data_IF_353630262376
#
_entry.id   IF_353630262376
#
_cell.length_a   1.000
_cell.length_b   1.000
_cell.length_c   1.000
_cell.angle_alpha   90.00
_cell.angle_beta   90.00
_cell.angle_gamma   90.00
#
_symmetry.space_group_name_H-M   'P 1'
#
loop_
_entity.id
_entity.type
_entity.pdbx_description
1 polymer ?
#
# COMPACT_ATOMS: atom_id res chain seq x y z
N UNK A 1 -15.42 -9.33 -14.17
CA UNK A 1 -13.56 -8.62 -14.51
C UNK A 1 -13.41 -7.48 -13.60
N UNK A 2 -12.30 -7.60 -12.86
CA UNK A 2 -11.29 -6.84 -12.08
C UNK A 2 -10.90 -5.53 -12.40
N UNK A 3 -11.20 -4.72 -12.13
CA UNK A 3 -11.31 -2.66 -12.99
C UNK A 3 -10.53 -2.27 -11.55
N UNK A 4 -10.04 -2.85 -10.87
CA UNK A 4 -8.94 -1.85 -9.79
C UNK A 4 -7.85 -2.43 -9.78
N UNK A 5 -7.03 -1.42 -9.85
CA UNK A 5 -5.69 -1.05 -9.71
C UNK A 5 -5.04 -2.59 -8.46
N UNK A 6 -3.94 -3.36 -8.49
CA UNK A 6 -3.73 -4.52 -7.90
C UNK A 6 -1.82 -4.23 -8.45
N UNK A 7 -0.84 -4.68 -7.65
CA UNK A 7 -0.24 -4.60 -7.40
C UNK A 7 0.95 -6.06 -6.63
N UNK A 8 2.05 -5.67 -7.36
CA UNK A 8 2.91 -7.32 -6.61
C UNK A 8 2.76 -7.36 -4.92
N UNK A 9 2.22 -6.69 -4.11
CA UNK A 9 2.49 -6.36 -2.93
C UNK A 9 1.20 -6.83 -2.57
N UNK A 10 0.08 -6.98 -3.41
CA UNK A 10 -1.51 -7.57 -3.35
C UNK A 10 -1.42 -9.46 -3.10
N UNK A 11 -0.63 -9.35 -4.10
CA UNK A 11 -0.45 -11.00 -4.25
C UNK A 11 0.62 -11.97 -3.11
N UNK A 12 0.80 -11.08 -2.01
CA UNK A 12 0.70 -12.16 -0.46
C UNK A 12 -0.39 -12.18 0.10
N UNK A 13 -0.71 -11.34 0.44
CA UNK A 13 -2.50 -11.52 1.19
C UNK A 13 -3.43 -12.31 0.26
N UNK A 14 -3.38 -12.25 -0.90
CA UNK A 14 -4.19 -13.27 -1.99
C UNK A 14 -4.11 -14.67 -2.08
N UNK A 15 -2.24 -14.46 -2.18
CA UNK A 15 -2.46 -16.09 -2.21
C UNK A 15 -2.63 -16.64 -0.68
N UNK A 16 -2.27 -16.03 0.80
CA UNK A 16 -2.44 -16.62 2.08
C UNK A 16 -4.49 -16.75 2.50
N UNK A 17 -5.27 -15.78 1.66
CA UNK A 17 -6.26 -16.37 2.12
C UNK A 17 -7.21 -16.88 0.72
N UNK A 18 -6.42 -17.14 -0.08
CA UNK A 18 -6.87 -18.36 -1.02
C UNK A 18 -6.71 -19.60 -0.67
N UNK A 19 -5.98 -19.83 -0.37
CA UNK A 19 -4.96 -21.37 0.15
C UNK A 19 -5.42 -21.55 1.49
N UNK A 20 -6.02 -20.72 2.65
CA UNK A 20 -6.23 -20.72 4.04
C UNK A 20 -5.75 -20.36 4.82
N UNK A 21 -4.30 -20.14 4.25
CA UNK A 21 -3.01 -20.40 5.09
C UNK A 21 -2.96 -20.58 6.67
N UNK A 22 -2.28 -20.67 7.57
CA UNK A 22 -2.27 -20.19 8.91
C UNK A 22 -1.30 -19.37 9.10
N UNK A 23 -1.76 -18.11 9.06
CA UNK A 23 -0.95 -16.52 9.42
C UNK A 23 -1.68 -16.40 10.98
N UNK A 24 -1.13 -15.75 11.46
CA UNK A 24 -1.37 -15.19 12.75
C UNK A 24 -1.93 -13.45 13.01
N UNK A 25 -1.76 -12.94 13.83
CA UNK A 25 -1.70 -11.48 13.83
C UNK A 25 -0.47 -10.76 12.49
N UNK A 26 -0.10 -11.14 12.06
CA UNK A 26 0.87 -10.80 10.67
C UNK A 26 0.38 -9.56 9.93
N UNK A 27 0.73 -8.18 10.36
CA UNK A 27 0.08 -6.69 9.46
C UNK A 27 0.45 -7.33 7.88
N UNK A 28 -0.87 -7.22 7.06
CA UNK A 28 -0.13 -6.84 5.62
C UNK A 28 -0.58 -5.88 4.80
N UNK A 29 0.71 -5.68 4.48
CA UNK A 29 0.55 -3.87 3.45
C UNK A 29 0.14 -3.78 2.70
N UNK A 30 -1.12 -5.07 1.94
CA UNK A 30 -1.69 -4.87 0.43
C UNK A 30 -2.82 -5.48 1.08
N UNK A 31 -3.79 -5.37 -0.10
CA UNK A 31 -5.05 -5.75 -0.56
C UNK A 31 -5.25 -7.11 -1.15
N UNK A 32 -6.51 -7.26 -1.32
CA UNK A 32 -6.32 -9.23 -1.24
C UNK A 32 -7.24 -8.72 -2.89
N UNK A 33 -6.32 -9.67 -3.83
CA UNK A 33 -6.33 -9.28 -5.49
C UNK A 33 -7.81 -9.75 -6.01
N UNK A 34 -8.58 -10.33 -5.48
CA UNK A 34 -10.28 -10.56 -6.05
C UNK A 34 -11.18 -9.55 -4.87
N UNK A 35 -10.40 -8.82 -4.11
CA UNK A 35 -11.39 -7.65 -3.16
C UNK A 35 -11.89 -7.05 -3.68
N UNK A 36 -12.96 -5.62 -3.14
CA UNK A 36 -13.46 -4.06 -4.30
C UNK A 36 -12.55 -3.39 -3.59
N UNK A 37 -11.45 -3.78 -2.35
CA UNK A 37 -10.77 -2.58 -1.60
C UNK A 37 -10.02 -2.06 -2.66
N UNK A 38 -9.84 -0.88 -2.56
CA UNK A 38 -8.78 0.23 -3.40
C UNK A 38 -7.39 0.01 -2.96
N UNK A 39 -6.65 0.43 -3.72
CA UNK A 39 -5.31 -0.03 -3.64
C UNK A 39 -4.66 1.29 -5.00
N UNK A 40 -3.17 0.81 -4.87
CA UNK A 40 -2.15 1.97 -5.86
C UNK A 40 -0.64 0.53 -5.87
N UNK A 41 -0.52 1.05 -6.75
CA UNK A 41 0.81 0.52 -7.66
C UNK A 41 1.84 1.32 -7.46
N UNK A 42 3.09 1.49 -7.03
CA UNK A 42 4.23 2.68 -7.53
C UNK A 42 5.35 1.93 -7.69
N UNK A 43 5.95 2.24 -8.68
CA UNK A 43 7.30 2.06 -9.26
C UNK A 43 8.69 3.04 -8.32
N UNK A 44 8.78 1.89 -7.58
CA UNK A 44 10.09 2.17 -6.82
C UNK A 44 11.31 3.62 -6.98
N UNK A 45 11.58 2.81 -8.94
CA UNK A 45 12.59 3.99 -9.33
C UNK A 45 12.62 4.95 -10.11
N UNK A 46 11.52 5.37 -10.79
CA UNK A 46 10.73 6.47 -11.32
C UNK A 46 9.25 7.20 -10.42
N UNK A 47 9.48 6.45 -9.01
CA UNK A 47 8.37 7.05 -8.14
C UNK A 47 6.99 7.70 -8.73
N UNK A 48 6.48 6.62 -9.69
CA UNK A 48 5.30 6.80 -10.25
C UNK A 48 4.54 6.32 -9.83
N UNK A 49 3.22 6.40 -9.46
CA UNK A 49 2.09 5.78 -8.17
C UNK A 49 1.13 5.79 -9.90
N UNK A 50 0.61 4.35 -9.70
CA UNK A 50 -1.00 4.27 -10.75
C UNK A 50 -2.23 4.03 -9.24
N UNK A 51 -2.58 4.42 -9.52
CA UNK A 51 -4.37 4.44 -8.87
C UNK A 51 -5.38 4.17 -9.83
N UNK A 52 -6.47 3.27 -9.12
CA UNK A 52 -7.62 3.03 -10.07
C UNK A 52 -8.43 4.07 -10.91
N UNK A 53 -7.88 5.45 -10.80
CA UNK A 53 -8.36 6.08 -11.91
C UNK A 53 -7.37 7.33 -12.64
N UNK A 54 -6.40 7.31 -12.46
CA UNK A 54 -5.19 7.98 -13.35
C UNK A 54 -3.86 7.85 -12.29
N UNK A 55 -2.90 8.37 -13.17
CA UNK A 55 -1.37 7.95 -12.70
C UNK A 55 -0.57 9.22 -12.19
N UNK A 56 -0.13 9.60 -11.36
CA UNK A 56 0.53 10.51 -10.71
C UNK A 56 2.45 10.42 -10.49
N UNK A 57 3.30 11.36 -10.36
CA UNK A 57 4.70 11.05 -9.78
C UNK A 57 4.51 11.79 -8.63
N UNK A 58 4.85 10.82 -7.74
CA UNK A 58 5.41 11.56 -6.20
C UNK A 58 6.38 12.43 -6.08
N UNK A 59 7.44 12.56 -7.73
CA UNK A 59 8.54 13.63 -7.63
C UNK A 59 7.83 14.88 -8.23
N UNK A 60 6.62 14.62 -8.54
CA UNK A 60 5.78 16.40 -9.06
C UNK A 60 4.40 15.52 -8.84
N UNK A 61 3.55 15.69 -7.99
CA UNK A 61 2.24 15.55 -8.01
C UNK A 61 1.58 16.34 -8.71
N UNK A 62 1.80 17.04 -9.03
CA UNK A 62 1.13 18.16 -10.33
C UNK A 62 0.84 17.51 -11.92
N UNK A 63 2.25 16.38 -12.29
CA UNK A 63 2.01 15.65 -13.49
C UNK A 63 1.02 14.42 -12.44
N UNK A 64 0.19 14.58 -13.29
CA UNK A 64 -0.87 13.38 -13.44
C UNK A 64 -1.34 13.16 -14.97
N UNK A 65 -1.83 11.82 -15.19
CA UNK A 65 -2.54 11.53 -16.29
C UNK A 65 -3.89 10.03 -16.12
N UNK A 66 -5.15 10.86 -16.65
CA UNK A 66 -5.33 12.37 -17.44
C UNK A 66 -4.93 13.68 -16.78
N UNK A 67 -4.42 13.97 -17.43
CA UNK A 67 -3.95 15.71 -16.43
C UNK A 67 -5.36 16.60 -16.06
N UNK A 68 -6.26 16.19 -16.16
CA UNK A 68 -7.30 16.94 -15.81
C UNK A 68 -7.80 16.33 -13.70
N UNK A 69 -6.62 15.66 -13.69
CA UNK A 69 -6.94 14.91 -12.11
C UNK A 69 -6.21 15.08 -11.15
N UNK A 70 -6.13 15.94 -10.48
CA UNK A 70 -5.64 16.25 -9.09
C UNK A 70 -5.28 15.18 -7.66
N UNK A 71 -4.04 15.35 -7.51
CA UNK A 71 -4.21 14.19 -6.16
C UNK A 71 -4.43 14.97 -4.96
N UNK A 72 -4.90 14.22 -4.30
CA UNK A 72 -5.37 15.43 -2.83
C UNK A 72 -4.24 14.96 -1.82
N UNK A 73 -4.26 16.26 -1.16
CA UNK A 73 -3.05 15.80 0.31
C UNK A 73 -3.68 14.37 0.76
N UNK A 74 -4.32 14.12 0.55
CA UNK A 74 -4.61 12.68 1.63
C UNK A 74 -3.98 11.64 1.21
N UNK A 75 -4.46 11.60 -0.50
CA UNK A 75 -3.99 10.37 -1.00
C UNK A 75 -2.74 10.27 -1.16
N UNK A 76 -1.87 11.74 -1.04
CA UNK A 76 -0.33 12.12 -1.32
C UNK A 76 0.70 11.23 0.41
N UNK A 77 -0.37 11.83 1.25
CA UNK A 77 0.37 11.72 2.65
C UNK A 77 -0.21 10.29 2.68
N UNK A 78 -0.79 9.68 2.68
CA UNK A 78 -1.51 8.43 2.70
C UNK A 78 0.28 7.32 1.46
N UNK A 79 0.14 7.52 0.61
CA UNK A 79 1.30 6.85 -0.10
C UNK A 79 2.73 6.86 0.67
N UNK A 80 3.09 8.43 0.93
CA UNK A 80 4.39 8.80 1.74
C UNK A 80 4.26 7.89 2.81
N UNK A 81 3.67 7.94 2.97
CA UNK A 81 3.88 7.52 4.62
C UNK A 81 3.85 5.98 4.27
N UNK A 82 3.12 5.15 3.62
CA UNK A 82 3.48 3.45 3.22
C UNK A 82 4.61 3.48 2.86
N UNK A 83 5.80 4.27 2.20
CA UNK A 83 6.70 4.38 1.79
C UNK A 83 8.33 4.30 2.67
N UNK A 84 7.45 5.67 2.94
CA UNK A 84 8.57 5.45 4.68
C UNK A 84 8.63 4.71 5.79
N UNK A 85 7.70 3.96 5.68
CA UNK A 85 7.13 3.02 6.73
C UNK A 85 7.82 1.98 6.32
N UNK A 86 7.47 1.23 5.09
CA UNK A 86 8.37 0.43 4.23
C UNK A 86 9.51 0.46 3.97
N UNK A 87 10.32 1.46 3.60
CA UNK A 87 11.86 1.77 3.90
C UNK A 87 12.44 1.23 5.60
N UNK A 88 11.45 2.12 6.28
CA UNK A 88 11.84 1.73 7.61
C UNK A 88 11.78 0.44 8.43
N UNK A 89 10.66 -0.67 7.81
CA UNK A 89 10.89 -1.92 8.07
C UNK A 89 11.76 -2.34 7.25
N UNK A 90 12.53 -1.81 6.35
CA UNK A 90 13.34 -2.92 5.74
C UNK A 90 15.20 -2.23 6.60
N UNK A 91 14.87 -1.07 6.66
CA UNK A 91 15.89 -0.38 7.36
C UNK A 91 16.16 -1.27 9.12
N UNK A 92 15.91 -1.82 9.62
CA UNK A 92 15.78 -2.05 10.88
C UNK A 92 14.80 -3.71 11.60
N UNK A 93 15.65 -4.22 12.24
CA UNK A 93 15.22 -5.76 12.16
C UNK A 93 14.18 -5.90 13.19
N UNK A 94 13.87 -5.03 13.60
CA UNK A 94 12.56 -5.44 15.17
C UNK A 94 11.84 -4.22 14.72
N UNK A 95 11.63 -3.63 13.66
CA UNK A 95 10.73 -2.82 13.68
C UNK A 95 9.19 -3.01 13.12
N UNK A 96 8.86 -4.39 13.00
CA UNK A 96 7.76 -5.09 12.84
C UNK A 96 6.87 -5.17 14.28
N UNK A 97 7.78 -5.63 15.25
CA UNK A 97 7.41 -5.73 16.23
C UNK A 97 6.96 -4.44 16.85
N UNK A 98 7.86 -3.57 17.10
CA UNK A 98 7.48 -2.27 17.46
C UNK A 98 5.85 -1.24 16.73
N UNK A 99 5.72 -2.00 15.55
CA UNK A 99 4.43 -1.42 14.33
C UNK A 99 3.34 -2.38 15.43
N UNK A 100 3.54 -3.51 15.97
CA UNK A 100 2.51 -4.66 15.94
C UNK A 100 2.16 -3.83 17.75
N UNK A 101 3.16 -3.72 18.43
CA UNK A 101 2.86 -3.21 19.87
C UNK A 101 2.02 -1.98 19.56
N UNK A 102 2.44 -0.57 18.70
CA UNK A 102 1.57 0.15 18.89
C UNK A 102 0.43 -0.18 17.74
N UNK A 103 0.19 -0.60 17.19
CA UNK A 103 -1.39 -1.04 16.81
C UNK A 103 -2.02 -1.09 18.34
N UNK A 104 -1.60 -2.52 19.20
CA UNK A 104 -2.27 -3.04 20.27
C UNK A 104 -2.44 -1.76 21.05
N UNK A 105 -1.82 -0.94 21.46
CA UNK A 105 -1.60 0.14 22.36
C UNK A 105 -2.72 0.99 21.82
N UNK A 106 -2.86 1.62 20.49
CA UNK A 106 -3.80 2.45 19.53
C UNK A 106 -5.25 1.76 19.45
N UNK A 107 -5.30 0.43 19.00
CA UNK A 107 -7.06 -0.30 18.73
C UNK A 107 -7.08 -0.98 19.62
N UNK A 108 -6.51 -1.24 20.57
CA UNK A 108 -6.63 -2.60 21.64
C UNK A 108 -7.04 -4.15 20.95
N UNK A 109 -6.90 -5.38 21.16
CA UNK A 109 -7.45 -6.95 20.69
C UNK A 109 -8.39 -6.55 20.15
#
# INVERSE_FOLDING_TARGET
EQNLVRSQIDLYRTIVELFNLPVENDTYYGVHGLSTEPTFAMENRLMDVVLDSYIYSMRNHTKTYPEDRSVTTEIYDYILRFKLLSDLMLSKGDMQTRVDEAVLIKYGS
#
